data_IF_274668843586
#
_entry.id   IF_274668843586
#
_cell.length_a   1.000
_cell.length_b   1.000
_cell.length_c   1.000
_cell.angle_alpha   90.00
_cell.angle_beta   90.00
_cell.angle_gamma   90.00
#
_symmetry.space_group_name_H-M   'P 1'
#
loop_
_entity.id
_entity.type
_entity.pdbx_description
1 polymer ?
#
# COMPACT_ATOMS: atom_id res chain seq x y z
N UNK A 1 -0.34 -16.34 -1.09
CA UNK A 1 -0.76 -15.58 -2.28
C UNK A 1 -0.47 -15.38 -3.35
N UNK A 2 0.52 -15.51 -3.73
CA UNK A 2 0.47 -15.47 -5.50
C UNK A 2 -0.11 -16.63 -5.91
N UNK A 3 -0.63 -17.62 -5.29
CA UNK A 3 -1.41 -18.88 -5.88
C UNK A 3 -2.51 -18.38 -6.01
N UNK A 4 -3.21 -17.63 -4.54
CA UNK A 4 -4.50 -17.39 -4.79
C UNK A 4 -4.84 -15.95 -6.03
N UNK A 5 -3.83 -15.47 -6.29
CA UNK A 5 -3.67 -14.27 -7.33
C UNK A 5 -3.92 -14.81 -8.45
N UNK A 6 -3.24 -16.36 -8.75
CA UNK A 6 -3.32 -16.75 -9.94
C UNK A 6 -4.68 -17.63 -10.72
N UNK A 7 -5.35 -18.13 -8.94
CA UNK A 7 -6.54 -18.58 -9.70
C UNK A 7 -8.03 -17.51 -9.61
N UNK A 8 -7.28 -15.91 -9.08
CA UNK A 8 -8.48 -15.61 -8.80
C UNK A 8 -8.08 -14.67 -10.55
N UNK A 9 -7.14 -14.42 -11.31
CA UNK A 9 -6.68 -13.94 -12.58
C UNK A 9 -7.21 -14.82 -13.47
N UNK A 10 -6.98 -16.50 -13.58
CA UNK A 10 -7.39 -17.58 -14.09
C UNK A 10 -8.90 -17.15 -14.20
N UNK A 11 -10.03 -17.07 -13.55
CA UNK A 11 -11.44 -17.53 -13.12
C UNK A 11 -11.88 -16.10 -13.79
N UNK A 12 -11.38 -15.20 -14.10
CA UNK A 12 -11.62 -14.09 -14.32
C UNK A 12 -11.41 -13.64 -15.84
N UNK A 13 -10.28 -14.96 -16.75
CA UNK A 13 -9.85 -14.35 -17.69
C UNK A 13 -8.25 -13.11 -18.56
N UNK A 14 -7.82 -12.92 -17.31
CA UNK A 14 -7.35 -11.79 -17.17
C UNK A 14 -5.99 -12.23 -17.42
N UNK A 15 -5.91 -12.50 -18.94
CA UNK A 15 -4.68 -13.02 -19.61
C UNK A 15 -3.14 -12.19 -19.17
N UNK A 16 -3.24 -10.76 -19.14
CA UNK A 16 -2.46 -9.54 -19.08
C UNK A 16 -1.66 -10.41 -17.48
N UNK A 17 -2.87 -9.90 -16.78
CA UNK A 17 -2.65 -10.32 -14.99
C UNK A 17 -1.79 -12.10 -14.70
N UNK A 18 -2.32 -12.88 -15.24
CA UNK A 18 -1.47 -14.07 -15.86
C UNK A 18 -0.09 -14.40 -16.04
N UNK A 19 0.27 -12.96 -17.15
CA UNK A 19 1.44 -13.01 -18.08
C UNK A 19 2.59 -12.44 -16.98
N UNK A 20 1.82 -11.13 -16.17
CA UNK A 20 2.65 -10.36 -14.73
C UNK A 20 2.85 -11.47 -14.16
N UNK A 21 2.30 -12.57 -13.35
CA UNK A 21 2.43 -13.05 -12.32
C UNK A 21 3.53 -14.11 -13.21
N UNK A 22 3.44 -14.57 -13.95
CA UNK A 22 4.40 -15.61 -15.09
C UNK A 22 6.07 -15.03 -14.85
N UNK A 23 5.97 -13.55 -15.84
CA UNK A 23 6.85 -12.80 -15.04
C UNK A 23 7.64 -12.45 -13.71
N UNK A 24 6.54 -12.40 -12.86
CA UNK A 24 6.72 -12.45 -11.76
C UNK A 24 7.98 -13.69 -10.91
N UNK A 25 7.61 -14.32 -11.25
CA UNK A 25 8.41 -15.76 -10.97
C UNK A 25 9.35 -15.81 -11.60
N UNK A 26 9.60 -15.54 -13.19
CA UNK A 26 11.01 -15.68 -14.10
C UNK A 26 11.81 -14.20 -13.59
N UNK A 27 11.35 -13.51 -13.19
CA UNK A 27 11.76 -12.05 -12.61
C UNK A 27 12.82 -12.13 -12.03
N UNK A 28 14.41 -11.55 -11.76
CA UNK A 28 14.86 -11.19 -10.89
C UNK A 28 14.18 -10.24 -9.73
N UNK A 29 14.94 -9.76 -8.79
CA UNK A 29 14.93 -9.20 -7.20
C UNK A 29 14.45 -7.91 -7.54
N UNK A 30 14.96 -7.48 -8.32
CA UNK A 30 14.34 -5.77 -8.62
C UNK A 30 13.24 -5.88 -9.20
N UNK A 31 13.42 -6.43 -10.47
CA UNK A 31 11.63 -6.15 -10.98
C UNK A 31 11.04 -6.91 -10.38
N UNK A 32 10.92 -8.08 -9.51
CA UNK A 32 9.88 -8.53 -9.15
C UNK A 32 9.03 -7.60 -8.29
N UNK A 33 9.82 -6.30 -8.30
CA UNK A 33 8.87 -5.40 -7.06
C UNK A 33 7.99 -4.60 -7.62
N UNK A 34 8.55 -3.84 -9.04
CA UNK A 34 7.68 -3.14 -10.24
C UNK A 34 6.69 -4.04 -10.67
N UNK A 35 6.79 -5.74 -10.81
CA UNK A 35 5.92 -6.53 -11.65
C UNK A 35 4.35 -6.04 -10.28
N UNK A 36 4.57 -6.62 -8.91
CA UNK A 36 4.22 -6.91 -7.62
C UNK A 36 3.21 -5.35 -7.65
N UNK A 37 3.87 -4.23 -7.70
CA UNK A 37 3.13 -2.59 -8.34
C UNK A 37 2.11 -3.01 -9.14
N UNK A 38 2.59 -3.43 -9.90
CA UNK A 38 1.84 -3.57 -11.41
C UNK A 38 0.36 -4.65 -11.36
N UNK A 39 0.76 -5.35 -10.69
CA UNK A 39 -0.18 -6.69 -10.49
C UNK A 39 -1.55 -5.68 -9.22
N UNK A 40 -0.56 -5.31 -7.82
CA UNK A 40 -1.62 -4.24 -7.02
C UNK A 40 -2.13 -3.90 -7.46
N UNK A 41 -1.53 -2.40 -8.93
CA UNK A 41 -2.36 -1.65 -9.29
C UNK A 41 -3.65 -2.15 -10.42
N UNK A 42 -3.42 -3.65 -10.91
CA UNK A 42 -4.63 -4.02 -11.89
C UNK A 42 -6.14 -4.56 -10.65
N UNK A 43 -5.25 -5.04 -9.61
CA UNK A 43 -6.63 -5.45 -8.20
C UNK A 43 -7.41 -4.03 -8.37
N UNK A 44 -6.40 -3.22 -7.51
CA UNK A 44 -7.02 -1.81 -7.67
C UNK A 44 -8.33 -1.58 -8.78
N UNK A 45 -7.85 -1.33 -9.97
CA UNK A 45 -8.66 -1.05 -11.21
C UNK A 45 -9.69 -2.00 -11.02
N UNK A 46 -9.54 -3.44 -10.51
CA UNK A 46 -10.71 -4.37 -10.26
C UNK A 46 -11.63 -3.81 -9.42
N UNK A 47 -11.62 -3.64 -8.42
CA UNK A 47 -11.76 -2.95 -7.15
C UNK A 47 -11.54 -4.11 -6.01
N UNK A 48 -10.83 -4.89 -6.47
CA UNK A 48 -10.41 -6.14 -5.53
C UNK A 48 -9.62 -5.44 -3.88
N UNK A 49 -10.06 -4.70 -3.68
CA UNK A 49 -9.16 -3.46 -2.61
C UNK A 49 -8.83 -4.27 -1.49
N UNK A 50 -9.66 -5.35 -0.95
CA UNK A 50 -9.05 -6.07 0.10
C UNK A 50 -7.86 -6.73 0.32
N UNK A 51 -7.97 -7.62 -1.28
CA UNK A 51 -7.11 -8.41 -1.67
C UNK A 51 -5.75 -8.14 -2.21
N UNK A 52 -6.02 -6.60 -2.44
CA UNK A 52 -4.71 -6.09 -3.00
C UNK A 52 -4.03 -5.29 -1.70
N UNK A 53 -4.71 -4.65 -0.35
CA UNK A 53 -4.03 -4.52 0.83
C UNK A 53 -3.22 -5.42 1.71
N UNK A 54 -4.16 -6.81 1.82
CA UNK A 54 -3.68 -8.01 2.23
C UNK A 54 -2.63 -8.40 1.54
N UNK A 55 -2.29 -8.40 0.49
CA UNK A 55 -1.00 -8.77 -0.42
C UNK A 55 0.02 -7.57 0.06
N UNK A 56 -0.31 -5.80 -0.43
CA UNK A 56 0.66 -5.01 0.01
C UNK A 56 1.29 -5.41 1.65
N UNK A 57 0.42 -5.84 2.48
CA UNK A 57 0.84 -5.67 3.63
C UNK A 57 1.96 -6.93 4.37
N UNK A 58 1.67 -7.94 3.45
CA UNK A 58 2.01 -9.28 3.75
C UNK A 58 3.37 -9.25 3.06
N UNK A 59 3.94 -8.11 1.89
CA UNK A 59 4.93 -8.38 1.38
C UNK A 59 5.88 -7.25 2.49
N UNK A 60 5.01 -6.45 2.60
CA UNK A 60 5.42 -5.31 3.54
C UNK A 60 6.47 -5.79 5.02
N UNK A 61 5.49 -7.04 5.65
CA UNK A 61 5.70 -7.75 6.64
C UNK A 61 6.63 -8.56 6.55
N UNK A 62 7.18 -9.27 5.73
CA UNK A 62 7.84 -10.20 4.70
C UNK A 62 9.22 -10.35 3.89
N UNK A 63 8.88 -9.24 3.10
CA UNK A 63 9.84 -9.16 2.14
C UNK A 63 11.22 -8.21 2.14
N UNK A 64 12.54 -8.69 2.33
CA UNK A 64 13.54 -7.90 2.50
C UNK A 64 13.34 -6.34 1.52
N UNK A 65 12.18 -6.52 0.74
CA UNK A 65 12.47 -5.01 0.50
C UNK A 65 10.72 -4.15 0.62
N UNK A 66 10.90 -4.47 1.73
CA UNK A 66 9.36 -3.76 2.86
C UNK A 66 9.79 -2.05 2.77
N UNK A 67 10.93 -1.74 2.26
CA UNK A 67 11.60 -0.33 2.25
C UNK A 67 11.31 0.47 0.66
N UNK A 68 10.62 -0.76 -0.13
CA UNK A 68 10.11 0.46 -1.47
C UNK A 68 9.30 1.26 -1.05
N UNK A 69 9.23 2.75 -1.59
CA UNK A 69 8.52 3.84 -1.04
C UNK A 69 7.01 3.78 -2.01
N UNK A 70 6.72 3.27 -3.31
CA UNK A 70 5.51 3.58 -3.57
C UNK A 70 4.67 1.93 -3.31
N UNK A 71 5.43 1.12 -2.70
CA UNK A 71 4.47 -0.07 -2.24
C UNK A 71 4.08 0.28 -0.74
N UNK A 72 4.59 0.98 0.30
CA UNK A 72 4.58 1.36 1.13
C UNK A 72 3.27 2.46 0.84
N UNK A 73 3.38 3.75 0.08
CA UNK A 73 2.17 5.01 -0.46
C UNK A 73 1.27 3.76 -0.64
N UNK A 74 0.96 2.79 -2.06
CA UNK A 74 -0.32 2.46 -2.17
C UNK A 74 -1.06 1.43 -1.06
N UNK A 75 -0.13 0.96 -0.19
CA UNK A 75 -0.51 0.51 0.88
C UNK A 75 -1.37 1.13 1.85
N UNK A 76 -0.80 2.66 1.98
CA UNK A 76 -0.96 3.99 2.75
C UNK A 76 -2.48 4.43 2.08
N UNK A 77 -2.25 4.25 0.78
CA UNK A 77 -3.69 4.55 0.02
C UNK A 77 -4.68 3.66 0.42
N UNK A 78 -4.72 2.34 0.20
CA UNK A 78 -5.68 1.30 0.79
C UNK A 78 -6.08 1.67 2.01
N UNK A 79 -5.20 1.50 2.59
CA UNK A 79 -5.44 1.76 4.22
C UNK A 79 -6.10 3.28 4.34
N UNK A 80 -5.98 4.31 3.91
CA UNK A 80 -6.64 5.50 3.58
C UNK A 80 -8.25 5.22 3.34
N UNK A 81 -8.44 4.44 1.89
CA UNK A 81 -9.66 4.09 1.76
C UNK A 81 -10.86 3.35 2.78
N UNK A 82 -9.76 2.04 3.25
CA UNK A 82 -10.59 1.67 4.39
C UNK A 82 -11.20 2.51 5.84
N UNK A 83 -10.09 3.35 5.95
CA UNK A 83 -10.77 4.32 7.05
C UNK A 83 -11.94 5.38 6.70
N UNK A 84 -11.85 5.55 5.13
CA UNK A 84 -12.87 6.74 4.56
C UNK A 84 -14.13 5.64 4.95
N UNK A 85 -14.45 4.43 4.56
CA UNK A 85 -15.10 3.55 4.33
C UNK A 85 -15.58 2.68 5.34
N UNK A 86 -14.60 2.44 6.21
CA UNK A 86 -15.32 1.30 7.55
C UNK A 86 -16.01 1.91 8.52
N UNK A 87 -17.21 1.75 9.00
CA UNK A 87 -17.46 2.24 9.86
C UNK A 87 -17.79 1.44 11.26
N UNK A 88 -16.74 0.74 11.63
CA UNK A 88 -16.44 -0.51 13.00
C UNK A 88 -15.49 0.31 13.66
N UNK A 89 -14.99 -0.69 14.29
CA UNK A 89 -13.84 -0.44 15.45
C UNK A 89 -12.69 -0.56 14.75
N UNK A 90 -12.39 -1.11 13.74
CA UNK A 90 -10.98 -0.99 13.01
C UNK A 90 -10.78 0.42 12.36
N UNK A 91 -11.70 1.50 11.89
CA UNK A 91 -11.61 2.83 11.50
C UNK A 91 -10.26 3.00 12.06
N UNK A 92 -9.78 3.38 13.29
CA UNK A 92 -8.78 3.75 13.85
C UNK A 92 -7.71 3.01 13.88
N UNK A 93 -7.47 1.83 13.40
CA UNK A 93 -6.81 0.77 12.98
C UNK A 93 -6.30 1.77 11.31
N UNK A 94 -6.69 1.11 10.79
CA UNK A 94 -6.97 1.65 9.38
C UNK A 94 -6.43 3.71 9.05
N UNK A 95 -6.48 4.32 10.05
CA UNK A 95 -5.82 5.28 10.13
C UNK A 95 -4.86 5.62 10.88
N UNK A 96 -4.18 4.80 11.59
CA UNK A 96 -3.08 4.78 12.00
C UNK A 96 -2.16 3.75 10.72
N UNK A 97 -2.42 3.09 10.24
CA UNK A 97 -1.79 2.39 9.60
C UNK A 97 -1.84 3.24 8.61
N UNK A 98 -2.74 3.45 7.84
CA UNK A 98 -2.25 5.18 6.61
C UNK A 98 -1.12 5.89 6.90
N UNK A 99 -1.47 6.57 8.13
CA UNK A 99 -0.02 7.64 8.49
C UNK A 99 0.99 6.85 8.74
N UNK A 100 1.05 5.92 9.08
CA UNK A 100 2.60 5.11 9.44
C UNK A 100 3.12 4.53 7.85
N UNK A 101 2.32 4.26 7.18
CA UNK A 101 2.81 4.09 5.55
C UNK A 101 2.82 5.10 4.90
N UNK A 102 2.21 6.33 4.52
CA UNK A 102 2.99 7.44 3.98
C UNK A 102 4.19 8.01 4.73
N UNK A 103 4.45 7.66 6.03
CA UNK A 103 5.81 8.42 6.39
C UNK A 103 6.76 7.94 5.87
N UNK A 104 6.86 6.62 6.56
CA UNK A 104 7.78 5.33 5.96
C UNK A 104 7.87 5.56 4.59
N UNK A 105 6.87 5.93 3.33
CA UNK A 105 7.05 5.92 1.94
C UNK A 105 7.94 7.62 1.62
N UNK A 106 7.29 8.40 2.30
CA UNK A 106 8.43 9.95 2.35
C UNK A 106 9.65 9.73 2.70
N UNK A 107 9.63 9.11 4.21
CA UNK A 107 11.02 8.86 4.39
C UNK A 107 12.13 8.32 4.17
N UNK A 108 11.62 7.17 3.44
CA UNK A 108 11.92 6.23 2.22
C UNK A 108 13.03 6.74 0.90
N UNK A 109 11.70 7.72 0.39
CA UNK A 109 11.97 8.50 -0.76
C UNK A 109 12.82 9.40 -0.96
N UNK A 110 13.03 10.02 0.23
CA UNK A 110 14.31 10.58 0.57
C UNK A 110 15.48 10.16 0.60
N UNK A 111 15.66 8.87 0.55
CA UNK A 111 16.57 8.19 0.66
C UNK A 111 16.87 7.72 -0.49
N UNK A 112 16.51 7.99 -1.86
CA UNK A 112 16.61 7.89 -3.07
C UNK A 112 16.99 8.66 -4.05
N UNK A 113 17.96 8.46 -4.69
CA UNK A 113 18.18 9.69 -5.62
C UNK A 113 17.31 10.04 -6.46
N UNK A 114 16.23 9.29 -6.96
CA UNK A 114 14.86 9.46 -7.78
C UNK A 114 13.95 10.15 -7.42
N UNK A 115 13.64 11.76 -6.73
CA UNK A 115 12.58 12.04 -6.44
C UNK A 115 11.55 12.46 -7.17
N UNK A 116 10.45 11.56 -7.10
CA UNK A 116 8.95 11.73 -8.20
C UNK A 116 8.38 12.90 -7.07
N UNK A 117 8.87 14.09 -7.77
CA UNK A 117 8.08 15.16 -6.61
C UNK A 117 6.51 15.57 -6.34
N UNK A 118 6.14 14.70 -7.95
CA UNK A 118 4.63 14.71 -7.82
C UNK A 118 3.74 13.85 -6.84
N UNK A 119 4.36 12.57 -6.69
CA UNK A 119 4.13 11.72 -6.02
C UNK A 119 4.25 11.88 -4.62
N UNK A 120 5.30 12.85 -4.29
CA UNK A 120 6.14 12.78 -2.69
C UNK A 120 5.13 14.17 -2.16
N UNK A 121 4.70 15.26 -2.85
CA UNK A 121 3.44 16.36 -2.91
C UNK A 121 2.35 15.66 -2.52
N UNK A 122 1.96 14.32 -3.74
CA UNK A 122 0.78 14.13 -3.07
C UNK A 122 0.18 13.25 -1.71
N UNK A 123 1.84 12.70 -1.56
CA UNK A 123 1.61 11.56 -0.23
C UNK A 123 1.60 12.55 0.93
N UNK A 124 2.86 13.74 0.98
CA UNK A 124 2.32 14.80 2.45
C UNK A 124 1.23 15.08 1.78
N UNK A 125 0.81 15.99 1.45
CA UNK A 125 -1.07 16.32 1.73
C UNK A 125 -2.06 15.22 2.19
N UNK A 126 -1.87 13.73 1.66
CA UNK A 126 -2.43 12.66 2.05
C UNK A 126 -2.27 12.65 3.82
N UNK A 127 -1.06 12.74 4.07
CA UNK A 127 -0.50 13.01 5.39
C UNK A 127 -1.15 13.19 6.46
N UNK A 128 -0.32 14.81 5.99
CA UNK A 128 -0.82 16.13 6.72
C UNK A 128 -2.87 16.24 6.64
N UNK A 129 -3.68 15.91 5.79
CA UNK A 129 -4.90 15.43 6.20
C UNK A 129 -5.57 14.59 6.96
N UNK A 130 -4.73 13.08 6.89
CA UNK A 130 -4.77 12.12 8.08
C UNK A 130 -4.43 12.35 9.83
N UNK A 131 -3.15 13.18 9.43
CA UNK A 131 -2.66 13.52 10.81
C UNK A 131 -3.51 14.54 11.40
N UNK A 132 -4.22 15.59 11.05
CA UNK A 132 -5.10 16.21 11.70
C UNK A 132 -6.69 15.39 11.95
N UNK A 133 -6.81 14.39 11.97
CA UNK A 133 -7.56 13.25 12.01
C UNK A 133 -7.62 12.05 13.27
N UNK A 134 -6.30 12.37 13.74
CA UNK A 134 -5.99 11.87 15.18
C UNK A 134 -6.65 12.82 16.49
N UNK A 135 -7.32 12.45 17.12
CA UNK A 135 -7.36 12.80 18.42
C UNK A 135 -6.65 13.09 19.06
N UNK A 136 -6.08 14.49 19.10
CA UNK A 136 -5.25 15.43 20.19
C UNK A 136 -5.40 13.98 21.36
N UNK A 137 -4.64 13.43 22.03
CA UNK A 137 -4.94 13.12 23.32
C UNK A 137 -4.73 14.36 24.43
N UNK A 138 -5.68 14.85 24.96
CA UNK A 138 -5.84 16.42 25.88
C UNK A 138 -4.90 15.18 26.86
N UNK A 139 -3.47 16.02 27.17
CA UNK A 139 -2.88 15.71 28.56
C UNK A 139 -3.88 16.16 29.64
N UNK A 140 -4.57 14.98 30.16
CA UNK A 140 -5.56 15.21 31.39
C UNK A 140 -4.10 15.74 32.12
N UNK A 141 -4.32 16.85 32.32
CA UNK A 141 -3.32 17.47 33.84
C UNK A 141 -3.77 17.20 35.00
N UNK A 142 -3.66 15.96 35.70
CA UNK A 142 -3.85 15.42 37.28
C UNK A 142 -3.56 16.39 37.92
N UNK A 143 -3.81 17.31 38.16
CA UNK A 143 -3.94 18.38 39.06
C UNK A 143 -3.86 17.49 40.53
#
# INVERSE_FOLDING_TARGET
MLYLMYVDFTSRNDEDSIRLLQMFFAADLENRQEILLELIERRIKCKNFREAYDEITSHLAYSPFNHNSHLLARGAMLAHYFYDHDNTRKKDFYLKQAITFYQKALDNLEKTSDVFEDDKSRWMSSLEKLKSHVPVEKEQDYE
#
